data_IF_450648348962
#
_entry.id   IF_450648348962
#
_cell.length_a   1.000
_cell.length_b   1.000
_cell.length_c   1.000
_cell.angle_alpha   90.00
_cell.angle_beta   90.00
_cell.angle_gamma   90.00
#
_symmetry.space_group_name_H-M   'P 1'
#
loop_
_entity.id
_entity.type
_entity.pdbx_description
1 polymer ?
#
# COMPACT_ATOMS: atom_id res chain seq x y z
N UNK A 1 7.84 2.84 -2.48
CA UNK A 1 6.51 2.14 -2.60
C UNK A 1 5.68 2.81 -3.81
N UNK A 2 4.40 2.55 -4.10
CA UNK A 2 3.73 2.79 -5.30
C UNK A 2 2.51 3.43 -4.56
N UNK A 3 2.31 4.35 -5.17
CA UNK A 3 0.73 5.16 -4.96
C UNK A 3 -0.15 5.01 -6.13
N UNK A 4 -1.11 4.00 -6.18
CA UNK A 4 -2.15 3.49 -6.53
C UNK A 4 -3.44 3.40 -6.75
N UNK A 5 -3.85 4.52 -7.05
CA UNK A 5 -5.60 4.78 -7.30
C UNK A 5 -6.53 3.95 -7.75
N UNK A 6 -5.81 2.46 -8.62
CA UNK A 6 -6.11 1.64 -9.32
C UNK A 6 -6.46 0.27 -8.54
N UNK A 7 -5.38 0.33 -7.39
CA UNK A 7 -5.61 -0.75 -6.42
C UNK A 7 -6.59 0.06 -5.26
N UNK A 8 -7.48 -1.00 -4.91
CA UNK A 8 -8.89 -1.03 -4.06
C UNK A 8 -8.21 -1.02 -2.22
N UNK A 9 -6.89 -1.51 -2.16
CA UNK A 9 -6.66 -2.07 -1.15
C UNK A 9 -5.15 -1.74 -1.00
N UNK A 10 -4.45 -1.71 0.31
CA UNK A 10 -2.98 -1.58 0.48
C UNK A 10 -2.76 -2.65 0.80
N UNK A 11 -1.18 -2.91 0.04
CA UNK A 11 -0.83 -3.92 -0.15
C UNK A 11 0.80 -4.06 0.32
N UNK A 12 1.25 -4.99 1.07
CA UNK A 12 2.67 -4.88 1.46
C UNK A 12 2.89 -6.81 0.84
N UNK A 13 4.68 -6.25 -0.20
CA UNK A 13 5.04 -7.50 -0.35
C UNK A 13 5.62 -8.62 0.86
N UNK A 14 4.93 -9.75 0.02
CA UNK A 14 5.31 -10.96 1.38
C UNK A 14 6.61 -11.28 1.70
N UNK A 15 7.85 -11.15 1.36
CA UNK A 15 9.33 -11.18 1.43
C UNK A 15 9.73 -9.74 2.56
N UNK A 16 9.02 -8.71 2.45
CA UNK A 16 8.96 -7.62 3.04
C UNK A 16 8.06 -7.64 5.24
N UNK A 17 6.82 -7.94 4.72
CA UNK A 17 6.21 -8.60 5.75
C UNK A 17 6.77 -10.08 7.13
N UNK A 18 7.59 -10.57 5.91
CA UNK A 18 8.23 -11.38 6.91
C UNK A 18 9.60 -10.83 7.25
N UNK A 19 10.13 -9.98 6.99
CA UNK A 19 11.31 -8.80 7.62
C UNK A 19 10.72 -8.01 9.22
N UNK A 20 9.73 -7.67 8.63
CA UNK A 20 8.91 -6.67 9.95
C UNK A 20 8.74 -7.85 11.30
N UNK A 21 9.15 -8.87 11.54
CA UNK A 21 9.04 -9.91 12.08
C UNK A 21 7.56 -9.36 13.42
N UNK A 22 6.72 -8.86 12.63
CA UNK A 22 5.35 -8.68 12.96
C UNK A 22 4.19 -9.86 12.59
N UNK A 23 3.73 -9.74 14.48
CA UNK A 23 2.67 -10.89 14.21
C UNK A 23 1.65 -10.78 12.86
N UNK A 24 2.13 -11.38 11.88
CA UNK A 24 1.60 -11.66 10.59
C UNK A 24 0.10 -12.62 10.77
N UNK A 25 -0.81 -11.93 10.28
CA UNK A 25 -1.91 -12.20 10.89
C UNK A 25 -2.58 -12.91 9.73
N UNK A 26 -2.27 -14.30 9.48
CA UNK A 26 -2.82 -15.54 8.42
C UNK A 26 -4.17 -15.51 8.70
N UNK A 27 -4.71 -14.42 7.91
CA UNK A 27 -6.56 -14.86 7.71
C UNK A 27 -7.26 -14.23 6.33
N UNK A 28 -7.19 -15.17 5.70
CA UNK A 28 -8.10 -15.64 4.99
C UNK A 28 -8.04 -16.31 3.57
N UNK A 29 -8.55 -18.26 4.58
CA UNK A 29 -7.80 -19.00 3.25
C UNK A 29 -8.26 -18.38 1.91
N UNK A 30 -9.45 -17.54 1.64
CA UNK A 30 -10.17 -17.37 0.45
C UNK A 30 -10.02 -15.91 -0.29
N UNK A 31 -9.06 -15.24 -0.21
CA UNK A 31 -9.48 -13.38 -0.15
C UNK A 31 -8.74 -13.91 -1.49
N UNK A 32 -8.85 -13.80 -2.63
CA UNK A 32 -8.05 -13.36 -3.75
C UNK A 32 -8.12 -11.80 -4.59
N UNK A 33 -7.24 -11.39 -4.97
CA UNK A 33 -6.67 -10.21 -5.31
C UNK A 33 -6.76 -10.38 -7.41
N UNK A 34 -7.62 -9.89 -7.65
CA UNK A 34 -7.88 -9.45 -9.31
C UNK A 34 -6.90 -8.52 -9.84
N UNK A 35 -6.35 -8.75 -10.27
CA UNK A 35 -5.26 -7.18 -11.11
C UNK A 35 -6.11 -7.02 -12.18
N UNK A 36 -5.70 -6.03 -13.07
CA UNK A 36 -6.17 -5.17 -14.36
C UNK A 36 -6.05 -6.14 -15.36
N UNK A 37 -4.94 -6.80 -15.25
CA UNK A 37 -4.90 -7.98 -16.85
C UNK A 37 -6.01 -8.98 -16.58
N UNK A 38 -6.37 -9.38 -15.41
CA UNK A 38 -7.53 -10.44 -15.08
C UNK A 38 -6.70 -11.30 -14.22
N UNK A 39 -5.64 -11.77 -14.06
CA UNK A 39 -4.95 -12.91 -13.26
C UNK A 39 -5.33 -12.61 -11.88
N UNK A 40 -5.18 -13.72 -11.12
CA UNK A 40 -5.83 -13.48 -9.65
C UNK A 40 -4.16 -13.80 -9.22
N UNK A 41 -4.27 -13.21 -7.61
CA UNK A 41 -3.01 -13.70 -6.87
C UNK A 41 -3.77 -14.02 -5.35
N UNK A 42 -3.32 -14.81 -4.53
CA UNK A 42 -3.85 -15.17 -3.34
C UNK A 42 -3.40 -14.09 -2.26
N UNK A 43 -4.31 -13.53 -1.56
CA UNK A 43 -4.00 -12.79 0.11
C UNK A 43 -3.20 -13.98 0.89
N UNK A 44 -1.81 -13.62 1.14
CA UNK A 44 -1.04 -14.51 1.97
C UNK A 44 -1.41 -14.19 3.42
N UNK A 45 -2.23 -13.03 3.61
CA UNK A 45 -2.19 -12.84 5.08
C UNK A 45 -2.70 -10.85 5.51
N UNK A 46 -2.57 -10.66 6.76
CA UNK A 46 -2.73 -9.35 6.96
C UNK A 46 -1.86 -8.73 8.13
N UNK A 47 -1.43 -7.64 8.44
CA UNK A 47 -0.58 -7.10 9.27
C UNK A 47 -1.27 -5.47 9.61
N UNK A 48 -1.28 -5.58 11.03
CA UNK A 48 -1.51 -4.05 11.37
C UNK A 48 -0.49 -2.81 11.96
N UNK A 49 0.12 -2.55 10.85
CA UNK A 49 1.01 -1.58 10.91
C UNK A 49 1.38 0.30 10.77
N UNK A 50 2.13 0.28 11.03
CA UNK A 50 2.46 2.21 10.26
C UNK A 50 2.97 2.10 9.46
N UNK A 51 2.82 2.80 8.83
CA UNK A 51 3.21 3.68 7.40
C UNK A 51 3.71 5.34 7.80
N UNK A 52 5.17 5.49 7.65
CA UNK A 52 5.38 6.17 7.10
C UNK A 52 5.57 7.11 5.93
N UNK A 53 4.52 8.35 6.32
CA UNK A 53 4.41 8.96 4.86
C UNK A 53 5.08 10.67 4.95
N UNK A 54 6.53 10.99 4.89
CA UNK A 54 7.04 12.37 5.47
C UNK A 54 7.28 11.90 6.72
N UNK A 55 6.99 13.24 7.13
CA UNK A 55 7.17 13.52 9.40
C UNK A 55 5.88 12.45 9.40
N UNK A 56 4.60 12.03 9.19
CA UNK A 56 3.50 11.35 9.48
C UNK A 56 3.36 9.88 9.12
N UNK A 57 3.01 9.19 10.78
CA UNK A 57 2.80 8.15 10.65
C UNK A 57 1.03 7.69 10.85
N UNK A 58 0.98 6.48 10.23
CA UNK A 58 -0.93 6.20 9.55
C UNK A 58 -0.42 4.72 9.88
N UNK A 59 -1.44 4.62 11.22
CA UNK A 59 -1.25 3.03 11.18
C UNK A 59 -3.04 2.44 10.40
N UNK A 60 -2.41 1.62 9.64
CA UNK A 60 -3.25 1.09 8.66
C UNK A 60 -3.44 -0.12 8.98
N UNK A 61 -4.17 -1.18 8.19
CA UNK A 61 -4.17 -2.54 7.83
C UNK A 61 -3.72 -2.60 6.69
N UNK A 62 -2.51 -3.72 6.40
CA UNK A 62 -2.15 -3.91 5.03
C UNK A 62 -2.27 -5.52 4.83
N UNK A 63 -2.43 -5.50 3.25
CA UNK A 63 -2.31 -6.84 3.11
C UNK A 63 -1.41 -7.42 2.80
N UNK A 64 -1.02 -8.70 2.43
CA UNK A 64 0.13 -9.50 2.02
C UNK A 64 -0.21 -10.34 1.18
N UNK A 65 0.85 -9.69 -0.28
CA UNK A 65 0.37 -11.05 -1.12
C UNK A 65 2.06 -10.83 -1.83
N UNK A 66 2.03 -11.57 -3.20
CA UNK A 66 3.60 -11.78 -4.40
C UNK A 66 2.82 -11.14 -4.77
N UNK A 67 3.24 -9.71 -4.84
CA UNK A 67 3.38 -8.63 -5.63
C UNK A 67 4.67 -8.07 -6.36
N UNK A 68 4.83 -7.55 -7.11
CA UNK A 68 6.50 -6.98 -7.96
C UNK A 68 6.59 -5.83 -6.63
N UNK A 69 5.38 -4.59 -7.00
CA UNK A 69 6.26 -3.72 -6.12
C UNK A 69 6.20 -4.09 -4.61
N UNK A 70 7.45 -3.47 -3.96
CA UNK A 70 7.66 -3.94 -2.26
C UNK A 70 6.44 -3.42 -1.79
N UNK A 71 5.63 -1.96 -1.82
CA UNK A 71 4.56 -1.92 -1.18
C UNK A 71 3.37 -1.01 -1.74
N UNK A 72 2.29 -1.12 -1.99
CA UNK A 72 1.36 -0.35 -2.63
C UNK A 72 0.77 0.37 -1.82
N UNK A 73 0.22 1.60 -1.68
CA UNK A 73 -1.08 2.24 -1.28
C UNK A 73 -1.90 2.56 -1.83
N UNK A 74 -2.70 1.76 -1.66
CA UNK A 74 -3.97 1.54 -1.82
C UNK A 74 -5.06 2.86 -1.88
N UNK A 75 -6.24 2.55 -2.88
CA UNK A 75 -7.80 3.70 -2.51
C UNK A 75 -7.78 3.88 -1.31
N UNK A 76 -7.79 2.59 -0.24
CA UNK A 76 -8.46 2.64 1.30
C UNK A 76 -7.23 3.12 2.28
N UNK A 77 -6.18 3.39 1.73
CA UNK A 77 -5.70 4.30 2.68
C UNK A 77 -5.42 5.63 2.24
N UNK A 78 -4.99 5.96 0.78
CA UNK A 78 -5.11 6.97 0.66
C UNK A 78 -6.83 8.01 0.96
N UNK A 79 -8.11 7.25 1.01
CA UNK A 79 -9.04 7.61 1.35
C UNK A 79 -9.26 8.26 3.12
N UNK A 80 -8.82 7.32 3.49
CA UNK A 80 -9.53 6.87 5.03
C UNK A 80 -7.99 8.17 5.86
N UNK A 81 -7.22 8.69 5.24
CA UNK A 81 -6.08 9.37 5.57
C UNK A 81 -6.04 11.10 4.61
N UNK A 82 -7.29 10.99 3.88
CA UNK A 82 -6.96 12.10 3.46
C UNK A 82 -6.06 12.21 2.55
N UNK A 83 -5.51 11.86 1.78
CA UNK A 83 -4.49 12.12 0.57
C UNK A 83 -5.44 12.59 -0.40
N UNK A 84 -4.37 13.77 -1.30
CA UNK A 84 -4.81 14.06 -2.19
C UNK A 84 -3.26 13.98 -3.36
N UNK A 85 -3.45 13.64 -4.06
CA UNK A 85 -2.78 13.31 -5.20
C UNK A 85 -2.49 14.00 -6.58
N UNK A 86 -1.44 14.84 -6.01
CA UNK A 86 -1.38 16.51 -7.31
C UNK A 86 -0.28 16.21 -8.22
N UNK A 87 -0.89 15.79 -9.24
CA UNK A 87 -0.39 15.38 -10.52
C UNK A 87 0.99 16.62 -11.22
N UNK A 88 0.42 17.64 -11.16
CA UNK A 88 0.98 19.14 -11.77
C UNK A 88 2.13 19.23 -10.76
N UNK A 89 2.20 19.21 -9.40
CA UNK A 89 3.52 18.97 -8.50
C UNK A 89 4.61 17.65 -8.63
N UNK A 90 3.68 16.78 -8.93
CA UNK A 90 4.41 15.78 -8.80
C UNK A 90 4.52 15.40 -7.44
N UNK A 91 3.26 15.26 -6.32
CA UNK A 91 3.18 15.24 -5.05
C UNK A 91 2.10 14.79 -4.51
N UNK A 92 1.84 13.82 -3.26
CA UNK A 92 1.16 13.70 -2.57
C UNK A 92 0.75 14.55 -1.34
N UNK A 93 -0.11 14.87 -0.68
CA UNK A 93 -0.73 15.63 0.24
C UNK A 93 -1.20 15.19 0.58
N UNK A 94 -0.96 15.61 2.27
CA UNK A 94 -2.04 14.94 3.42
C UNK A 94 -1.89 16.15 4.96
N UNK A 95 -2.65 16.34 5.49
CA UNK A 95 -2.81 17.05 6.70
C UNK A 95 -1.73 18.31 6.45
N UNK A 96 -1.71 18.71 5.32
CA UNK A 96 -0.80 20.31 5.33
C UNK A 96 0.53 19.93 4.43
N UNK A 97 0.70 18.23 4.88
CA UNK A 97 1.85 18.38 4.53
C UNK A 97 2.51 17.71 3.02
N UNK A 98 3.42 18.35 2.33
CA UNK A 98 3.65 17.78 0.64
C UNK A 98 5.03 17.25 0.52
N UNK A 99 4.37 15.71 -0.07
CA UNK A 99 5.63 15.12 -0.21
C UNK A 99 6.07 14.29 -1.14
N UNK A 100 6.91 14.49 -2.11
CA UNK A 100 7.03 14.51 -3.42
C UNK A 100 7.16 13.30 -3.60
N UNK A 101 6.16 13.22 -4.83
CA UNK A 101 6.63 11.70 -5.76
C UNK A 101 7.83 11.52 -6.87
N UNK A 102 8.17 10.47 -6.18
CA UNK A 102 9.50 9.69 -6.63
C UNK A 102 9.30 9.13 -8.68
N UNK A 103 9.71 10.00 -9.52
CA UNK A 103 9.66 8.95 -10.71
C UNK A 103 10.51 7.63 -10.97
N UNK A 104 10.12 7.07 -11.44
CA UNK A 104 10.68 5.42 -11.70
C UNK A 104 11.84 6.34 -12.87
N UNK A 105 13.00 5.97 -12.66
CA UNK A 105 14.04 5.98 -13.84
C UNK A 105 13.49 4.72 -14.68
N UNK A 106 12.79 5.13 -15.71
CA UNK A 106 12.98 3.92 -16.62
C UNK A 106 13.90 4.14 -17.65
#
# INVERSE_FOLDING_TARGET
>A
MLVDTGANITLLRTDLAQKLKEQLIYTAPNISLKTATGEKTEIRGKLDASIECGSRKFHHRIYVADITDPCILGLDFLQKFNFTVDLEKNEIRTGGEEIPLFSANV
#
